data_IF_096026628014
#
_entry.id   IF_096026628014
#
_cell.length_a   1.000
_cell.length_b   1.000
_cell.length_c   1.000
_cell.angle_alpha   90.00
_cell.angle_beta   90.00
_cell.angle_gamma   90.00
#
_symmetry.space_group_name_H-M   'P 1'
#
loop_
_entity.id
_entity.type
_entity.pdbx_description
1 polymer ?
#
# COMPACT_ATOMS: atom_id res chain seq x y z
N UNK A 1 26.54 -5.30 -2.69
CA UNK A 1 27.38 -4.27 -3.06
C UNK A 1 26.82 -3.17 -1.94
N UNK A 2 27.79 -2.60 -1.41
CA UNK A 2 27.38 -1.69 -0.19
C UNK A 2 27.09 -0.30 -1.21
N UNK A 3 25.99 0.32 -1.09
CA UNK A 3 25.71 1.18 -1.80
C UNK A 3 25.98 2.80 -0.99
N UNK A 4 26.67 3.62 -1.88
CA UNK A 4 27.56 4.32 -1.06
C UNK A 4 26.96 5.72 -0.59
N UNK A 5 25.43 5.75 -0.91
CA UNK A 5 24.35 6.86 -0.61
C UNK A 5 23.60 6.81 0.71
N UNK A 6 23.13 7.72 1.19
CA UNK A 6 22.44 7.78 2.22
C UNK A 6 21.21 6.78 2.28
N UNK A 7 20.99 6.52 3.62
CA UNK A 7 19.97 5.19 3.99
C UNK A 7 18.73 6.17 3.61
N UNK A 8 17.48 5.47 4.11
CA UNK A 8 16.40 6.22 3.93
C UNK A 8 15.82 6.78 4.82
N UNK A 9 16.19 6.64 6.29
CA UNK A 9 15.99 7.43 7.18
C UNK A 9 16.87 8.61 7.17
N UNK A 10 18.18 8.25 6.67
CA UNK A 10 19.19 9.72 6.78
C UNK A 10 18.73 10.52 5.94
N UNK A 11 18.29 10.02 4.27
CA UNK A 11 17.59 11.19 3.16
C UNK A 11 15.97 11.65 3.91
N UNK A 12 15.13 10.65 4.64
CA UNK A 12 13.66 11.53 4.69
C UNK A 12 14.06 12.63 6.22
N UNK A 13 15.17 12.61 6.80
CA UNK A 13 15.93 13.45 8.01
C UNK A 13 15.90 14.65 7.55
N UNK A 14 16.91 14.69 6.39
CA UNK A 14 17.21 15.86 4.98
C UNK A 14 16.40 16.40 4.27
N UNK A 15 15.20 15.62 3.97
CA UNK A 15 14.12 16.10 3.10
C UNK A 15 13.66 16.96 4.27
N UNK A 16 12.62 16.24 5.30
CA UNK A 16 12.32 17.23 6.56
C UNK A 16 12.95 18.27 7.09
N UNK A 17 14.20 18.51 7.32
CA UNK A 17 15.14 19.72 7.47
C UNK A 17 14.78 20.95 6.43
N UNK A 18 14.72 20.50 4.99
CA UNK A 18 15.07 21.22 4.05
C UNK A 18 13.87 22.50 3.87
N UNK A 19 13.78 23.46 4.61
CA UNK A 19 13.32 25.01 4.20
C UNK A 19 12.53 24.95 3.38
N UNK A 20 12.83 24.47 1.92
CA UNK A 20 11.72 24.79 0.48
C UNK A 20 10.92 23.92 0.93
N UNK A 21 10.76 22.43 1.09
CA UNK A 21 10.11 21.50 1.81
C UNK A 21 8.90 21.71 2.24
N UNK A 22 9.48 22.27 3.68
CA UNK A 22 8.36 23.30 4.71
C UNK A 22 7.68 24.09 4.28
N UNK A 23 8.17 25.40 3.41
CA UNK A 23 7.69 26.71 3.21
C UNK A 23 6.49 26.47 1.96
N UNK A 24 6.64 25.10 1.15
CA UNK A 24 5.74 24.60 0.12
C UNK A 24 4.89 23.52 0.77
N UNK A 25 4.93 23.25 2.03
CA UNK A 25 4.12 21.90 2.38
C UNK A 25 3.61 20.87 1.53
N UNK A 26 5.09 20.76 1.42
CA UNK A 26 5.32 19.20 0.68
C UNK A 26 5.54 18.23 1.70
N UNK A 27 4.64 16.89 1.25
CA UNK A 27 4.36 16.13 2.18
C UNK A 27 5.58 14.91 1.61
N UNK A 28 6.08 14.48 2.71
CA UNK A 28 7.22 13.48 3.01
C UNK A 28 6.49 11.87 2.62
N UNK A 29 6.70 10.97 1.97
CA UNK A 29 6.36 10.05 1.92
C UNK A 29 7.35 8.79 2.14
N UNK A 30 7.49 7.58 2.23
CA UNK A 30 7.62 6.46 2.79
C UNK A 30 7.22 5.17 2.03
N UNK A 31 8.22 4.00 1.51
CA UNK A 31 7.74 2.95 0.94
C UNK A 31 7.50 1.98 2.02
N UNK A 32 6.54 1.05 2.20
CA UNK A 32 5.90 0.17 3.10
C UNK A 32 6.11 -1.26 2.45
N UNK A 33 7.00 -2.39 2.63
CA UNK A 33 6.81 -3.53 2.27
C UNK A 33 5.89 -4.42 3.53
N UNK A 34 4.68 -4.34 3.18
CA UNK A 34 4.32 -5.47 4.17
C UNK A 34 4.68 -6.57 4.42
N UNK A 35 5.35 -7.78 4.05
CA UNK A 35 5.92 -8.91 3.86
C UNK A 35 7.28 -8.88 4.79
N UNK A 36 7.85 -7.58 5.07
CA UNK A 36 9.34 -7.55 5.31
C UNK A 36 9.07 -7.55 6.94
N UNK A 37 10.01 -8.36 7.43
CA UNK A 37 10.48 -8.83 8.80
C UNK A 37 10.50 -7.45 9.61
N UNK A 38 9.90 -7.03 10.50
CA UNK A 38 9.91 -5.91 11.30
C UNK A 38 9.34 -4.27 10.86
N UNK A 39 8.62 -4.33 9.44
CA UNK A 39 8.26 -3.24 8.81
C UNK A 39 7.79 -2.18 9.62
N UNK A 40 6.79 -2.75 10.50
CA UNK A 40 5.77 -2.22 11.89
C UNK A 40 7.10 -1.03 12.43
N UNK A 41 8.00 -1.78 12.50
CA UNK A 41 8.95 -0.92 13.67
C UNK A 41 9.71 -0.22 12.36
N UNK A 42 10.19 -0.42 11.31
CA UNK A 42 10.31 0.51 10.43
C UNK A 42 9.67 1.68 10.28
N UNK A 43 8.10 1.77 10.09
CA UNK A 43 7.24 2.75 9.75
C UNK A 43 7.49 3.82 10.98
N UNK A 44 7.51 3.33 12.22
CA UNK A 44 8.15 4.07 13.54
C UNK A 44 9.20 5.18 12.94
N UNK A 45 10.17 4.30 12.68
CA UNK A 45 11.34 4.88 12.62
C UNK A 45 11.39 5.73 11.41
N UNK A 46 10.79 6.01 9.94
CA UNK A 46 10.57 6.43 9.07
C UNK A 46 9.71 7.76 9.29
N UNK A 47 8.43 7.80 10.13
CA UNK A 47 7.65 8.49 10.75
C UNK A 47 8.62 9.70 11.70
N UNK A 48 9.52 9.23 12.22
CA UNK A 48 10.42 9.66 13.61
C UNK A 48 11.38 10.65 12.75
N UNK A 49 12.27 9.69 11.82
CA UNK A 49 13.10 10.40 10.90
C UNK A 49 12.59 11.50 8.98
N UNK A 50 10.88 11.95 9.70
CA UNK A 50 10.28 12.66 9.02
C UNK A 50 8.68 12.20 7.70
N UNK A 51 8.66 11.35 7.77
CA UNK A 51 8.28 10.18 6.73
C UNK A 51 6.39 10.64 7.99
N UNK A 52 5.29 11.24 6.59
CA UNK A 52 4.24 11.57 6.98
C UNK A 52 3.23 11.02 6.22
N UNK A 53 2.89 9.82 5.79
CA UNK A 53 2.07 8.87 5.04
C UNK A 53 3.16 7.60 4.41
N UNK A 54 2.95 6.36 3.90
CA UNK A 54 3.59 5.28 3.56
C UNK A 54 2.54 5.28 2.28
N UNK A 55 3.61 4.56 0.99
CA UNK A 55 3.02 3.42 -0.11
C UNK A 55 3.19 2.05 0.51
N UNK A 56 2.19 1.41 0.00
CA UNK A 56 3.06 -0.35 0.31
C UNK A 56 3.24 -0.72 -1.03
N UNK A 57 3.95 -1.79 -1.16
CA UNK A 57 4.35 -2.62 -2.61
C UNK A 57 3.10 -2.65 -3.01
N UNK A 58 2.83 -2.78 -4.26
CA UNK A 58 1.61 -3.56 -4.83
C UNK A 58 0.88 -5.13 -4.00
N UNK A 59 -0.09 -5.01 -4.22
CA UNK A 59 -0.88 -5.89 -2.93
C UNK A 59 -1.55 -6.91 -3.72
N UNK A 60 -1.23 -8.11 -4.13
CA UNK A 60 -2.27 -9.29 -4.79
C UNK A 60 -2.69 -10.30 -3.72
N UNK A 61 -2.58 -9.88 -2.15
CA UNK A 61 -3.13 -10.62 -0.94
C UNK A 61 -3.11 -10.09 0.02
N UNK A 62 -3.92 -10.08 1.12
CA UNK A 62 -4.32 -9.13 1.84
C UNK A 62 -3.21 -9.74 3.58
N UNK A 63 -2.82 -10.78 3.57
CA UNK A 63 -2.30 -11.20 4.61
C UNK A 63 -1.46 -10.68 5.54
N UNK A 64 -0.12 -10.37 4.36
CA UNK A 64 0.90 -9.72 4.83
C UNK A 64 0.72 -8.36 5.36
N UNK A 65 -0.26 -7.33 4.92
CA UNK A 65 -0.60 -6.31 4.86
C UNK A 65 -1.59 -6.11 6.34
N UNK A 66 -2.66 -7.25 6.52
CA UNK A 66 -3.21 -7.54 7.36
C UNK A 66 -2.45 -7.14 8.69
N UNK A 67 -1.37 -8.02 9.14
CA UNK A 67 -0.59 -8.72 9.78
C UNK A 67 -0.31 -7.39 10.53
N UNK A 68 0.95 -6.48 9.08
CA UNK A 68 1.37 -5.39 9.72
C UNK A 68 0.64 -4.40 10.11
N UNK A 69 -0.42 -4.08 9.81
CA UNK A 69 -1.26 -2.71 10.11
C UNK A 69 -1.08 -3.37 11.81
N UNK A 70 -2.00 -4.18 11.79
CA UNK A 70 -2.20 -4.62 13.46
C UNK A 70 -1.33 -4.26 14.20
N UNK A 71 0.39 -5.24 13.72
CA UNK A 71 1.50 -4.90 14.96
C UNK A 71 1.70 -3.18 14.68
N UNK A 72 1.68 -2.58 13.33
CA UNK A 72 2.00 -1.39 13.55
C UNK A 72 1.16 -0.44 14.64
N UNK A 73 -0.50 -0.65 14.46
CA UNK A 73 -1.11 -0.31 15.55
C UNK A 73 -0.78 0.04 16.90
N UNK A 74 -0.31 -1.62 17.43
CA UNK A 74 -0.20 -1.70 18.85
C UNK A 74 1.27 -1.30 19.09
N UNK A 75 2.06 -1.40 18.11
CA UNK A 75 3.17 -0.24 18.33
C UNK A 75 2.79 1.36 18.18
N UNK A 76 2.14 1.77 17.81
CA UNK A 76 1.98 3.28 17.81
C UNK A 76 1.33 3.31 19.34
N UNK A 77 0.49 2.40 19.58
CA UNK A 77 -0.17 2.53 21.16
C UNK A 77 0.82 2.19 21.76
N UNK A 78 2.04 1.30 22.09
CA UNK A 78 2.95 1.30 22.92
C UNK A 78 3.44 2.31 23.29
N UNK A 79 4.51 3.26 21.90
CA UNK A 79 5.16 4.27 21.92
C UNK A 79 4.13 5.91 22.06
N UNK A 80 3.02 5.27 22.26
CA UNK A 80 1.65 6.96 22.83
C UNK A 80 2.17 7.75 21.50
N UNK A 81 2.11 7.04 20.47
CA UNK A 81 1.80 7.84 18.71
C UNK A 81 0.82 7.70 17.97
N UNK A 82 0.98 9.15 17.33
CA UNK A 82 -0.24 8.31 15.48
C UNK A 82 -0.17 7.63 14.77
N UNK A 83 -0.41 6.64 14.10
CA UNK A 83 0.15 5.92 13.17
C UNK A 83 -0.38 6.98 11.99
N UNK A 84 1.27 6.72 11.22
CA UNK A 84 0.70 7.84 9.60
C UNK A 84 -0.25 6.85 9.20
N UNK A 85 -0.68 7.32 7.82
CA UNK A 85 -1.42 7.11 6.91
C UNK A 85 -0.87 6.10 5.87
N UNK A 86 -1.20 5.17 5.76
CA UNK A 86 -0.76 3.92 4.85
C UNK A 86 -1.63 3.97 3.28
N UNK A 87 -0.82 4.45 2.55
CA UNK A 87 -1.88 4.00 0.89
C UNK A 87 -1.50 2.59 0.22
N UNK A 88 -2.79 1.94 0.36
CA UNK A 88 -2.76 0.53 -0.25
C UNK A 88 -2.69 0.76 -2.01
N UNK A 89 -1.69 0.27 -2.44
CA UNK A 89 -1.25 -0.08 -3.89
C UNK A 89 -1.77 -0.97 -4.62
N UNK A 90 -2.68 -0.88 -5.79
CA UNK A 90 -2.80 -1.78 -6.30
C UNK A 90 -2.42 -1.48 -7.77
N UNK A 91 -2.39 -2.23 -8.74
CA UNK A 91 -1.75 -2.15 -10.28
C UNK A 91 -2.26 -3.39 -11.10
N UNK A 92 -3.29 -2.93 -12.20
CA UNK A 92 -3.69 -3.96 -13.65
C UNK A 92 -2.50 -4.68 -13.88
N UNK A 93 -2.71 -6.04 -14.42
CA UNK A 93 -1.92 -6.71 -14.96
C UNK A 93 -2.60 -7.67 -16.36
N UNK A 94 -2.39 -7.41 -17.04
CA UNK A 94 -3.11 -7.74 -18.53
C UNK A 94 -2.14 -8.97 -19.40
N UNK A 95 -1.14 -9.38 -18.63
CA UNK A 95 -0.02 -10.21 -19.53
C UNK A 95 0.77 -11.06 -18.30
N UNK A 96 1.50 -12.62 -18.51
CA UNK A 96 2.19 -13.24 -17.84
C UNK A 96 3.40 -12.20 -17.66
N UNK A 97 3.94 -11.37 -18.75
CA UNK A 97 5.49 -10.18 -18.61
C UNK A 97 4.55 -9.02 -17.84
N UNK A 98 3.81 -9.09 -17.57
CA UNK A 98 3.34 -7.85 -16.16
C UNK A 98 3.42 -8.49 -15.00
N UNK A 99 3.31 -9.48 -14.89
CA UNK A 99 3.35 -10.66 -13.91
C UNK A 99 4.81 -10.73 -13.29
N UNK A 100 5.44 -11.25 -13.90
CA UNK A 100 7.21 -11.23 -14.01
C UNK A 100 7.87 -10.31 -13.66
N UNK A 101 7.60 -9.17 -14.16
CA UNK A 101 8.10 -7.60 -13.96
C UNK A 101 7.99 -7.46 -12.69
N UNK A 102 6.69 -7.72 -12.17
CA UNK A 102 6.07 -7.42 -10.65
C UNK A 102 6.64 -7.69 -9.85
N UNK A 103 7.18 -9.35 -9.82
CA UNK A 103 7.93 -10.59 -9.43
C UNK A 103 9.47 -9.98 -9.40
N UNK A 104 10.17 -9.67 -10.21
CA UNK A 104 11.04 -8.74 -10.35
C UNK A 104 11.46 -7.67 -9.46
N UNK A 105 10.42 -6.84 -9.81
CA UNK A 105 10.49 -5.42 -8.41
C UNK A 105 10.31 -6.14 -7.20
N UNK A 106 10.21 -7.65 -6.98
CA UNK A 106 10.43 -7.83 -5.47
C UNK A 106 8.21 -7.51 -4.81
N UNK A 107 7.85 -7.30 -5.72
CA UNK A 107 6.21 -7.95 -5.31
C UNK A 107 5.65 -9.41 -4.96
N UNK A 108 5.09 -9.48 -3.65
CA UNK A 108 4.86 -10.94 -3.88
C UNK A 108 3.69 -11.48 -4.37
N UNK A 109 3.19 -12.58 -5.30
CA UNK A 109 2.19 -12.79 -5.61
C UNK A 109 2.04 -14.08 -5.38
N UNK A 110 0.94 -14.61 -4.92
CA UNK A 110 0.50 -15.79 -4.50
C UNK A 110 0.41 -16.70 -5.52
N UNK A 111 0.80 -18.44 -5.28
CA UNK A 111 0.49 -18.55 -6.54
C UNK A 111 -0.81 -19.31 -6.87
N UNK A 112 -1.56 -19.22 -5.97
CA UNK A 112 -3.18 -19.51 -5.76
C UNK A 112 -3.74 -18.24 -6.99
N UNK A 113 -3.07 -16.83 -6.25
CA UNK A 113 -3.47 -16.15 -7.02
C UNK A 113 -2.78 -15.44 -8.43
N UNK A 114 -1.58 -15.74 -8.53
CA UNK A 114 -0.85 -16.14 -10.10
C UNK A 114 -2.04 -17.12 -10.82
N UNK A 115 -2.05 -17.82 -10.33
CA UNK A 115 -3.22 -19.17 -11.36
C UNK A 115 -4.26 -18.64 -11.41
N UNK A 116 -4.89 -18.16 -10.46
CA UNK A 116 -6.35 -17.02 -11.04
C UNK A 116 -6.16 -16.53 -12.19
N UNK A 117 -5.14 -15.67 -12.15
CA UNK A 117 -4.97 -14.16 -13.10
C UNK A 117 -4.41 -14.74 -13.99
N UNK A 118 -3.86 -16.31 -14.33
CA UNK A 118 -3.65 -16.85 -15.71
C UNK A 118 -4.81 -17.61 -16.08
N UNK A 119 -6.05 -18.30 -15.65
CA UNK A 119 -6.85 -18.75 -15.95
C UNK A 119 -7.90 -19.05 -17.17
N UNK A 120 -7.71 -17.63 -17.76
CA UNK A 120 -8.47 -17.86 -19.64
C UNK A 120 -7.51 -16.52 -20.20
N UNK A 121 -7.35 -17.01 -21.35
CA UNK A 121 -6.61 -16.19 -22.06
C UNK A 121 -7.69 -15.08 -22.15
N UNK A 122 -7.38 -13.31 -22.62
CA UNK A 122 -8.17 -11.99 -22.51
C UNK A 122 -8.50 -11.70 -21.19
N UNK A 123 -8.93 -12.32 -20.64
CA UNK A 123 -9.34 -11.70 -18.99
C UNK A 123 -8.83 -11.59 -17.90
N UNK A 124 -6.95 -10.92 -18.14
CA UNK A 124 -6.48 -11.42 -17.04
C UNK A 124 -6.83 -10.00 -16.39
N UNK A 125 -6.76 -8.81 -17.08
CA UNK A 125 -6.93 -7.11 -16.55
C UNK A 125 -8.61 -7.46 -15.75
N UNK A 126 -9.23 -7.66 -16.14
CA UNK A 126 -10.69 -7.98 -15.49
C UNK A 126 -10.19 -8.82 -14.22
N UNK A 127 -9.58 -10.05 -13.79
CA UNK A 127 -9.41 -10.80 -12.91
C UNK A 127 -8.75 -10.27 -12.25
N UNK A 128 -7.52 -9.13 -12.43
CA UNK A 128 -6.74 -8.33 -11.76
C UNK A 128 -7.41 -7.50 -10.87
N UNK A 129 -8.37 -6.87 -11.80
CA UNK A 129 -9.55 -6.22 -11.04
C UNK A 129 -10.29 -6.87 -9.55
N UNK A 130 -10.67 -8.01 -9.86
CA UNK A 130 -11.12 -8.77 -8.79
C UNK A 130 -10.57 -9.16 -7.99
N UNK A 131 -9.57 -9.83 -7.78
CA UNK A 131 -8.16 -9.96 -7.27
C UNK A 131 -8.29 -8.30 -5.87
N UNK A 132 -7.88 -7.43 -6.52
CA UNK A 132 -7.96 -5.91 -6.00
C UNK A 132 -8.76 -5.63 -5.22
N UNK A 133 -10.59 -5.93 -5.71
CA UNK A 133 -11.20 -5.71 -5.00
C UNK A 133 -11.49 -6.91 -3.51
N UNK A 134 -11.36 -7.58 -3.99
CA UNK A 134 -11.31 -8.78 -2.84
C UNK A 134 -10.16 -8.70 -1.76
N UNK A 135 -9.17 -7.90 -1.86
CA UNK A 135 -8.11 -7.98 -0.88
C UNK A 135 -8.08 -6.23 -0.22
N UNK A 136 -8.67 -5.41 -0.91
CA UNK A 136 -9.27 -4.12 -0.12
C UNK A 136 -10.59 -4.60 0.47
N UNK A 137 -11.34 -5.12 0.33
CA UNK A 137 -12.84 -5.72 0.76
C UNK A 137 -12.13 -6.40 2.13
N UNK A 138 -11.55 -7.38 2.56
CA UNK A 138 -10.64 -7.76 3.32
C UNK A 138 -10.03 -7.13 4.16
N UNK A 139 -9.02 -6.48 3.68
CA UNK A 139 -8.18 -5.16 4.54
C UNK A 139 -9.43 -4.10 5.45
N UNK A 140 -10.01 -3.79 4.54
CA UNK A 140 -11.02 -2.84 5.08
C UNK A 140 -12.14 -3.63 6.27
N UNK A 141 -12.73 -4.60 5.89
CA UNK A 141 -13.34 -5.62 6.88
C UNK A 141 -12.52 -5.66 8.20
N UNK A 142 -11.16 -6.36 8.00
CA UNK A 142 -10.40 -6.20 8.83
C UNK A 142 -10.03 -4.99 10.13
N UNK A 143 -10.05 -4.10 9.44
CA UNK A 143 -9.88 -2.79 10.34
C UNK A 143 -10.87 -2.12 10.90
N UNK A 144 -12.17 -2.55 10.40
CA UNK A 144 -13.35 -1.84 10.71
C UNK A 144 -13.98 -3.09 12.10
N UNK A 145 -13.69 -4.81 11.54
CA UNK A 145 -13.97 -5.37 12.95
C UNK A 145 -13.07 -5.50 13.97
N UNK A 146 -11.55 -4.89 14.09
CA UNK A 146 -11.16 -4.34 14.64
C UNK A 146 -10.72 -3.20 15.29
N UNK A 147 -11.57 -2.47 15.19
CA UNK A 147 -11.95 -0.87 15.51
C UNK A 147 -10.05 -0.20 15.53
N UNK A 148 -9.43 -1.06 14.22
CA UNK A 148 -8.19 -0.23 13.96
C UNK A 148 -7.75 1.69 13.68
N UNK A 149 -7.27 2.21 14.06
CA UNK A 149 -6.97 3.76 13.96
C UNK A 149 -6.15 3.94 12.86
N UNK A 150 -5.31 3.17 12.20
CA UNK A 150 -4.50 3.25 11.42
C UNK A 150 -5.23 3.63 9.86
N UNK A 151 -4.77 5.08 9.71
CA UNK A 151 -5.55 5.77 8.46
C UNK A 151 -5.51 4.88 6.86
N UNK A 152 -5.89 4.39 6.52
CA UNK A 152 -5.60 3.91 5.00
C UNK A 152 -6.30 4.74 4.14
N UNK A 153 -5.56 4.33 2.89
CA UNK A 153 -6.52 5.26 1.64
C UNK A 153 -5.54 4.43 0.40
N UNK A 154 -5.86 5.05 -0.83
CA UNK A 154 -5.75 4.30 -2.14
C UNK A 154 -4.50 4.88 -2.66
N UNK A 155 -3.36 3.85 -3.40
CA UNK A 155 -3.01 4.41 -4.73
C UNK A 155 -2.97 3.24 -5.62
N UNK A 156 -3.59 3.34 -7.05
CA UNK A 156 -3.45 2.56 -8.18
C UNK A 156 -2.03 2.90 -9.14
N UNK A 157 -1.01 1.84 -9.36
CA UNK A 157 -0.30 2.13 -10.32
C UNK A 157 -0.22 2.13 -11.39
N UNK A 158 0.39 2.78 -11.86
CA UNK A 158 0.03 2.63 -13.96
C UNK A 158 1.82 1.81 -14.14
N UNK A 159 1.58 0.91 -13.73
CA UNK A 159 3.48 0.18 -14.26
C UNK A 159 3.48 0.20 -15.94
N UNK A 160 2.29 -0.18 -16.42
CA UNK A 160 2.66 -0.34 -18.09
C UNK A 160 2.00 0.69 -18.70
N UNK A 161 2.14 1.30 -19.69
CA UNK A 161 1.53 2.58 -20.70
C UNK A 161 0.43 2.13 -20.89
N UNK A 162 0.45 0.65 -21.90
CA UNK A 162 -0.82 -0.01 -22.29
C UNK A 162 -1.88 -0.37 -21.14
N UNK A 163 -1.45 0.02 -19.83
CA UNK A 163 -2.38 -0.58 -19.27
C UNK A 163 -3.24 0.78 -18.07
N UNK A 164 -3.15 2.42 -19.05
CA UNK A 164 -3.72 3.11 -18.78
C UNK A 164 -4.86 3.06 -18.07
N UNK A 165 -5.89 2.87 -19.04
CA UNK A 165 -7.39 2.95 -18.91
C UNK A 165 -7.79 1.94 -18.05
N UNK A 166 -7.01 0.58 -17.62
CA UNK A 166 -7.20 -0.54 -16.75
C UNK A 166 -6.76 -0.13 -15.55
N UNK A 167 -6.22 0.85 -15.35
CA UNK A 167 -5.65 1.19 -14.05
C UNK A 167 -6.56 2.70 -13.71
N UNK A 168 -7.34 3.21 -14.43
CA UNK A 168 -8.39 4.34 -14.42
C UNK A 168 -9.71 3.80 -14.07
N UNK A 169 -10.16 2.61 -14.56
CA UNK A 169 -10.82 1.74 -14.07
C UNK A 169 -10.87 1.03 -13.06
N UNK A 170 -10.17 0.49 -12.09
CA UNK A 170 -9.52 0.29 -10.88
C UNK A 170 -9.46 1.11 -9.66
N UNK A 171 -8.85 2.25 -9.99
CA UNK A 171 -9.39 3.50 -9.16
C UNK A 171 -10.60 3.67 -9.05
N UNK A 172 -11.50 3.72 -9.77
CA UNK A 172 -12.97 4.39 -9.87
C UNK A 172 -13.23 2.82 -9.42
N UNK A 173 -13.22 2.07 -9.52
CA UNK A 173 -13.83 0.97 -8.29
C UNK A 173 -13.39 0.65 -7.08
N UNK A 174 -12.41 0.95 -7.04
CA UNK A 174 -11.16 0.65 -5.88
C UNK A 174 -11.86 2.04 -4.92
N UNK A 175 -12.32 3.39 -5.47
CA UNK A 175 -12.86 4.63 -4.51
C UNK A 175 -14.44 4.08 -4.46
N UNK A 176 -14.95 3.37 -5.27
CA UNK A 176 -16.10 3.29 -4.74
C UNK A 176 -16.54 2.30 -3.39
N UNK A 177 -15.69 1.63 -3.73
CA UNK A 177 -15.75 0.78 -2.39
C UNK A 177 -15.00 1.58 -1.22
N UNK A 178 -14.44 2.10 -1.13
CA UNK A 178 -13.33 2.86 0.23
C UNK A 178 -14.30 4.01 0.68
N UNK A 179 -15.10 4.67 -0.52
CA UNK A 179 -15.95 6.12 0.45
C UNK A 179 -17.03 5.27 0.81
N UNK A 180 -17.76 3.74 0.42
CA UNK A 180 -18.55 3.50 0.95
C UNK A 180 -18.07 2.86 2.69
N UNK A 181 -16.75 2.38 3.34
CA UNK A 181 -16.13 2.14 4.06
C UNK A 181 -16.32 3.32 5.06
N UNK A 182 -15.82 4.46 4.22
CA UNK A 182 -15.46 5.92 5.13
C UNK A 182 -16.69 6.57 5.69
N UNK A 183 -17.76 6.34 4.81
CA UNK A 183 -19.52 7.05 5.14
C UNK A 183 -19.48 6.22 6.51
N UNK A 184 -19.69 4.55 6.23
CA UNK A 184 -20.11 3.63 7.61
C UNK A 184 -19.14 3.89 8.70
N UNK A 185 -17.77 3.96 8.26
CA UNK A 185 -16.88 4.02 10.15
C UNK A 185 -16.94 5.90 10.39
N UNK A 186 -17.48 6.42 9.98
CA UNK A 186 -17.86 7.62 10.86
C UNK A 186 -19.32 7.98 11.06
N UNK A 187 -20.37 7.21 10.56
CA UNK A 187 -21.01 6.78 12.16
C UNK A 187 -21.23 6.32 12.88
N UNK A 188 -19.84 5.71 13.69
CA UNK A 188 -19.52 5.32 14.45
C UNK A 188 -18.18 5.74 15.42
N UNK A 189 -18.57 7.22 14.72
CA UNK A 189 -17.12 8.23 15.49
C UNK A 189 -18.35 9.21 16.08
#
# INVERSE_FOLDING_TARGET
QNYPGPTVNESLEKIAQDNRIRENNILCGGICIPSRKKESKNLIRKSECGAEFFTTQVLYDSDNIIKMIKNYQERCDTVNTFPRRILLSFAPVSSQKNIDFLKWLGVEIPKDTERYLNGRPGAMTERSLDVAIEVLNEILAFIANNNLKVPVGLNVEHIMSYNFQSSVEMLQELANIYRKFCINTRQYN
#
